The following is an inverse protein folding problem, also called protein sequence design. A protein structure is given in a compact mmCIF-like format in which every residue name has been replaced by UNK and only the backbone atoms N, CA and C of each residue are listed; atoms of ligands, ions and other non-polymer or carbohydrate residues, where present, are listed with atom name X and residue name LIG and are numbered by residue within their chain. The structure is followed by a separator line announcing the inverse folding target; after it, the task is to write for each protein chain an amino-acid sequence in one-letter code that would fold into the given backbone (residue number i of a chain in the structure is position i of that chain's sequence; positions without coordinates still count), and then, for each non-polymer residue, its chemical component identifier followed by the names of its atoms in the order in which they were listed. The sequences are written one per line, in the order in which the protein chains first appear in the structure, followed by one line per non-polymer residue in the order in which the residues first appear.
data_IF_568747583314
#
_entry.id   IF_568747583314
#
_cell.length_a   1.000
_cell.length_b   1.000
_cell.length_c   1.000
_cell.angle_alpha   90.00
_cell.angle_beta   90.00
_cell.angle_gamma   90.00
#
_symmetry.space_group_name_H-M   'P 1'
#
loop_
_entity.id
_entity.type
_entity.pdbx_description
1 polymer ?
#
# COMPACT_ATOMS: atom_id res chain seq x y z
N UNK A 1 -37.85 -25.92 2.48
CA UNK A 1 -36.86 -27.07 2.61
C UNK A 1 -35.68 -26.40 1.14
N UNK A 2 -34.65 -26.44 1.39
CA UNK A 2 -34.02 -26.25 0.22
C UNK A 2 -33.72 -27.59 -0.24
N UNK A 3 -33.83 -27.55 -1.73
CA UNK A 3 -33.98 -29.12 -2.51
C UNK A 3 -32.76 -29.52 -2.58
N UNK A 4 -32.58 -30.87 -3.06
CA UNK A 4 -31.52 -31.77 -2.94
C UNK A 4 -30.82 -30.95 -4.18
N UNK A 5 -31.28 -30.34 -5.21
CA UNK A 5 -31.11 -29.60 -6.09
C UNK A 5 -29.97 -28.19 -6.38
N UNK A 6 -30.75 -27.28 -5.07
CA UNK A 6 -30.20 -26.63 -4.65
C UNK A 6 -28.96 -26.27 -3.92
N UNK A 7 -28.86 -27.34 -3.05
CA UNK A 7 -27.62 -27.76 -2.21
C UNK A 7 -26.41 -28.31 -3.41
N UNK A 8 -26.78 -29.71 -4.28
CA UNK A 8 -26.23 -29.66 -5.31
C UNK A 8 -25.47 -28.10 -5.99
N UNK A 9 -26.22 -27.56 -6.42
CA UNK A 9 -25.85 -26.42 -7.51
C UNK A 9 -24.86 -25.40 -6.44
N UNK A 10 -25.08 -24.89 -5.05
CA UNK A 10 -24.38 -24.38 -4.01
C UNK A 10 -23.08 -25.15 -4.54
N UNK A 11 -22.52 -26.12 -3.97
CA UNK A 11 -21.78 -26.91 -3.73
C UNK A 11 -21.16 -27.00 -5.03
N UNK A 12 -21.37 -27.02 -6.36
CA UNK A 12 -20.64 -26.76 -7.51
C UNK A 12 -20.09 -25.09 -7.26
N UNK A 13 -21.31 -24.14 -7.07
CA UNK A 13 -20.69 -22.91 -7.60
C UNK A 13 -19.31 -22.33 -6.54
N UNK A 14 -19.86 -22.73 -5.16
CA UNK A 14 -18.20 -22.97 -3.99
C UNK A 14 -17.39 -23.39 -4.27
N UNK A 15 -17.07 -24.56 -4.95
CA UNK A 15 -15.90 -25.62 -5.62
C UNK A 15 -15.09 -24.35 -6.55
N UNK A 16 -16.27 -24.25 -7.13
CA UNK A 16 -15.29 -23.14 -8.53
C UNK A 16 -14.54 -22.07 -8.13
N UNK A 17 -15.76 -21.15 -6.93
CA UNK A 17 -15.10 -20.18 -6.27
C UNK A 17 -13.89 -20.30 -5.53
N UNK A 18 -14.11 -21.55 -5.06
CA UNK A 18 -12.46 -21.64 -4.45
C UNK A 18 -10.95 -22.43 -5.11
N UNK A 19 -11.31 -23.16 -6.49
CA UNK A 19 -10.77 -22.93 -7.49
C UNK A 19 -10.06 -21.21 -8.23
N UNK A 20 -10.43 -20.62 -8.32
CA UNK A 20 -10.46 -18.74 -8.22
C UNK A 20 -9.29 -18.68 -7.19
N UNK A 21 -9.73 -18.93 -6.32
CA UNK A 21 -9.21 -18.49 -4.71
C UNK A 21 -7.70 -19.05 -5.23
N UNK A 22 -7.54 -20.33 -5.21
CA UNK A 22 -6.17 -20.81 -5.27
C UNK A 22 -5.73 -20.50 -6.94
N UNK A 23 -6.22 -19.82 -7.27
CA UNK A 23 -5.44 -19.77 -8.46
C UNK A 23 -4.99 -18.64 -8.36
N UNK A 24 -5.54 -17.04 -7.82
CA UNK A 24 -5.24 -16.13 -7.67
C UNK A 24 -4.14 -15.86 -6.50
N UNK A 25 -3.83 -17.14 -5.31
CA UNK A 25 -2.78 -17.52 -4.31
C UNK A 25 -1.78 -17.61 -5.53
N UNK A 26 -1.87 -18.35 -6.34
CA UNK A 26 -0.86 -18.86 -6.94
C UNK A 26 -0.04 -17.66 -7.62
N UNK A 27 -1.14 -16.67 -8.48
CA UNK A 27 -0.73 -15.86 -9.64
C UNK A 27 -0.22 -14.64 -8.16
N UNK A 28 -0.39 -14.32 -7.17
CA UNK A 28 -0.33 -13.72 -6.43
C UNK A 28 1.21 -13.42 -5.63
N UNK A 29 1.70 -15.23 -6.05
CA UNK A 29 3.01 -15.48 -5.25
C UNK A 29 4.17 -15.29 -6.36
N UNK A 30 3.70 -15.52 -7.63
CA UNK A 30 4.46 -15.53 -8.30
C UNK A 30 5.14 -14.19 -8.72
N UNK A 31 3.95 -12.99 -8.18
CA UNK A 31 4.21 -11.41 -8.59
C UNK A 31 5.26 -11.04 -7.65
N UNK A 32 4.59 -11.70 -6.16
CA UNK A 32 5.75 -11.04 -4.79
C UNK A 32 7.04 -11.42 -5.14
N UNK A 33 7.37 -12.63 -5.83
CA UNK A 33 9.07 -13.02 -6.13
C UNK A 33 9.88 -11.73 -7.31
N UNK A 34 9.01 -11.58 -8.34
CA UNK A 34 9.17 -10.31 -8.94
C UNK A 34 9.48 -8.66 -8.35
N UNK A 35 8.49 -8.65 -7.49
CA UNK A 35 8.11 -7.50 -6.69
C UNK A 35 10.09 -7.74 -5.42
N UNK A 36 9.88 -8.65 -4.73
CA UNK A 36 11.02 -8.60 -4.10
C UNK A 36 12.40 -8.86 -4.63
N UNK A 37 12.50 -9.10 -6.08
CA UNK A 37 13.44 -9.05 -7.31
C UNK A 37 13.81 -7.59 -7.29
N UNK A 38 12.56 -6.87 -8.02
CA UNK A 38 12.96 -5.60 -8.20
C UNK A 38 13.19 -4.52 -6.87
N UNK A 39 12.70 -4.79 -5.67
CA UNK A 39 13.19 -4.28 -4.60
C UNK A 39 15.23 -4.48 -4.13
N UNK A 40 15.12 -5.64 -4.47
CA UNK A 40 16.67 -6.01 -4.25
C UNK A 40 17.50 -5.34 -5.06
N UNK A 41 17.12 -5.47 -6.15
CA UNK A 41 17.63 -4.61 -7.40
C UNK A 41 17.88 -2.95 -7.30
N UNK A 42 16.90 -2.72 -6.34
CA UNK A 42 16.91 -1.33 -6.40
C UNK A 42 18.22 -0.94 -5.05
N UNK A 43 18.01 -1.36 -4.19
CA UNK A 43 18.32 -1.10 -3.08
C UNK A 43 20.09 -0.72 -3.28
N UNK A 44 20.71 -1.34 -3.94
CA UNK A 44 22.59 -1.11 -4.02
C UNK A 44 22.42 1.03 -4.19
N UNK A 45 21.49 0.83 -5.20
CA UNK A 45 21.71 2.80 -5.62
C UNK A 45 21.17 3.55 -5.06
N UNK A 46 20.09 3.14 -4.23
CA UNK A 46 19.39 4.01 -3.14
C UNK A 46 20.40 4.46 -1.98
N UNK A 47 20.82 3.02 -1.47
CA UNK A 47 22.31 2.82 -0.65
C UNK A 47 23.37 4.11 -0.86
N UNK A 48 23.53 3.60 -2.18
CA UNK A 48 25.15 4.79 -2.20
C UNK A 48 24.51 6.32 -2.70
N UNK A 49 23.38 6.45 -3.22
CA UNK A 49 23.04 7.99 -3.13
C UNK A 49 22.42 8.50 -2.18
N UNK A 50 21.94 7.74 -1.23
CA UNK A 50 22.17 8.04 0.76
C UNK A 50 23.04 8.32 0.57
N UNK A 51 24.24 7.63 0.92
CA UNK A 51 25.79 8.04 1.12
C UNK A 51 26.03 9.13 0.66
N UNK A 52 26.15 9.32 -0.33
CA UNK A 52 26.40 10.67 -1.24
C UNK A 52 25.98 12.11 -0.49
N UNK A 53 24.14 12.03 -0.86
CA UNK A 53 23.95 13.21 0.04
C UNK A 53 24.00 13.16 1.34
N UNK A 54 24.15 12.19 1.77
CA UNK A 54 24.44 12.29 3.49
C UNK A 54 26.33 12.87 3.65
N UNK A 55 27.33 12.79 3.23
CA UNK A 55 28.37 13.09 3.14
C UNK A 55 28.68 14.68 2.36
N UNK A 56 27.37 15.09 1.78
CA UNK A 56 27.58 16.27 1.49
C UNK A 56 26.73 17.53 1.95
N UNK A 57 25.96 16.82 2.72
CA UNK A 57 24.78 17.40 3.58
C UNK A 57 25.06 18.59 4.90
N UNK A 58 26.07 18.26 5.02
CA UNK A 58 26.58 19.26 6.54
C UNK A 58 27.37 20.42 5.61
N UNK A 59 27.93 20.16 4.34
CA UNK A 59 28.87 20.84 3.90
C UNK A 59 27.90 22.32 3.38
N UNK A 60 27.07 21.51 2.74
CA UNK A 60 25.54 22.65 1.77
C UNK A 60 25.25 23.03 2.96
N UNK A 61 24.81 22.33 4.16
CA UNK A 61 23.71 23.49 5.37
C UNK A 61 24.73 24.73 6.00
N UNK A 62 26.46 24.36 5.96
CA UNK A 62 26.94 25.26 6.37
C UNK A 62 27.11 27.01 5.49
N UNK A 63 27.11 26.18 4.32
CA UNK A 63 27.02 27.65 3.01
C UNK A 63 26.52 28.97 3.40
N UNK A 64 26.92 29.95 3.35
CA UNK A 64 25.89 31.04 3.21
C UNK A 64 24.74 30.75 2.91
N UNK A 65 23.64 31.72 3.55
CA UNK A 65 21.80 31.77 2.80
C UNK A 65 22.11 32.71 2.24
N UNK A 66 21.06 32.62 1.26
CA UNK A 66 20.81 33.82 0.26
C UNK A 66 20.30 35.34 1.04
N UNK A 67 21.30 36.01 0.41
CA UNK A 67 21.15 37.73 1.03
C UNK A 67 20.09 38.15 1.37
N UNK A 68 18.67 38.37 0.91
CA UNK A 68 17.35 38.30 0.89
C UNK A 68 16.86 37.52 2.06
N UNK A 69 17.26 36.76 2.62
CA UNK A 69 16.80 36.55 3.91
C UNK A 69 16.13 35.46 4.02
N UNK A 70 15.97 34.32 2.45
CA UNK A 70 15.25 33.58 1.87
C UNK A 70 15.86 32.28 2.28
N UNK A 71 15.02 31.23 2.77
CA UNK A 71 15.73 29.79 2.78
C UNK A 71 16.21 29.06 1.71
N UNK A 72 17.70 28.82 2.06
CA UNK A 72 18.19 27.77 0.89
C UNK A 72 17.15 26.83 -0.05
N UNK A 73 16.96 26.59 -1.06
CA UNK A 73 16.39 25.17 -1.31
C UNK A 73 17.31 24.08 -0.30
N UNK A 74 18.12 23.85 -0.13
CA UNK A 74 18.63 23.11 0.79
C UNK A 74 18.39 22.87 2.13
N UNK A 75 17.87 24.15 2.50
CA UNK A 75 17.62 24.29 3.90
C UNK A 75 16.36 23.92 3.86
N UNK A 76 14.89 24.28 3.05
CA UNK A 76 13.92 23.80 2.79
C UNK A 76 13.45 22.35 2.91
N UNK A 77 14.57 21.54 1.91
CA UNK A 77 14.19 20.03 1.99
C UNK A 77 14.85 19.36 2.97
N UNK A 78 15.75 20.14 3.88
CA UNK A 78 16.14 19.32 5.31
C UNK A 78 15.75 19.99 6.59
N UNK A 79 16.00 21.30 6.36
CA UNK A 79 15.29 22.03 8.05
C UNK A 79 14.23 22.56 7.61
N UNK A 80 13.42 23.46 6.75
CA UNK A 80 11.85 23.79 6.51
C UNK A 80 11.75 24.90 7.44
N UNK A 81 12.79 26.04 7.60
CA UNK A 81 12.45 26.95 9.02
C UNK A 81 11.05 27.80 8.65
N UNK A 82 10.89 27.89 7.18
CA UNK A 82 10.19 28.67 6.67
C UNK A 82 8.92 28.38 6.27
N UNK A 83 8.36 26.81 7.00
CA UNK A 83 7.09 26.55 6.45
C UNK A 83 5.92 27.32 7.13
N UNK A 84 4.45 27.12 6.68
CA UNK A 84 3.90 27.20 7.41
C UNK A 84 3.22 26.15 8.32
N UNK A 85 3.33 26.54 9.67
CA UNK A 85 3.04 25.25 10.34
C UNK A 85 1.39 24.55 10.30
N UNK A 86 0.48 25.38 9.72
CA UNK A 86 -1.05 25.43 9.47
C UNK A 86 -1.44 24.40 8.10
N UNK A 87 -0.05 23.99 7.49
CA UNK A 87 0.01 23.37 5.99
C UNK A 87 0.84 22.13 5.92
N UNK A 88 0.13 20.53 5.82
CA UNK A 88 0.51 19.72 5.65
C UNK A 88 0.38 18.45 4.46
N UNK A 89 1.62 17.55 4.29
CA UNK A 89 1.36 16.48 3.07
C UNK A 89 0.98 15.44 3.66
N UNK A 90 0.41 14.54 2.88
CA UNK A 90 -0.12 13.05 3.49
C UNK A 90 0.10 12.84 2.17
N UNK A 91 1.08 11.92 1.73
CA UNK A 91 0.85 10.65 0.60
C UNK A 91 0.52 9.01 1.36
N UNK A 92 -0.73 8.90 1.00
CA UNK A 92 -1.53 7.47 1.28
C UNK A 92 -1.46 6.20 -0.03
N UNK A 93 -0.66 5.34 0.03
CA UNK A 93 -0.11 4.57 -0.54
C UNK A 93 -1.48 3.27 -0.66
N UNK A 94 -2.45 3.14 -1.49
CA UNK A 94 -3.41 1.53 -0.88
C UNK A 94 -3.67 0.95 -2.49
N UNK A 95 -4.12 -0.07 -2.09
CA UNK A 95 -4.09 -1.02 -3.89
C UNK A 95 -5.18 -0.79 -4.14
N UNK A 96 -5.02 -0.81 -5.74
CA UNK A 96 -6.21 -0.68 -6.74
C UNK A 96 -7.28 -1.34 -6.85
N UNK A 97 -7.06 -2.59 -6.21
CA UNK A 97 -8.33 -3.68 -5.99
C UNK A 97 -8.29 -4.30 -4.72
N UNK A 98 -9.58 -4.57 -4.22
CA UNK A 98 -9.91 -5.51 -3.15
C UNK A 98 -9.99 -6.46 -3.08
N UNK A 99 -10.32 -7.64 -1.85
CA UNK A 99 -9.58 -9.02 -1.95
C UNK A 99 -8.33 -9.21 -1.14
N UNK A 100 -7.77 -8.14 -0.58
CA UNK A 100 -6.54 -7.81 0.57
C UNK A 100 -6.41 -8.09 1.35
N UNK A 101 -7.56 -8.48 2.18
CA UNK A 101 -7.56 -8.70 2.92
C UNK A 101 -8.07 -7.15 4.01
N UNK A 102 -6.99 -7.14 5.03
CA UNK A 102 -6.85 -5.88 5.88
C UNK A 102 -6.32 -4.98 5.54
N UNK A 103 -5.23 -5.38 4.13
CA UNK A 103 -4.46 -4.04 3.74
C UNK A 103 -4.92 -2.82 3.64
N UNK A 104 -5.71 -2.93 2.92
CA UNK A 104 -6.55 -1.20 2.48
C UNK A 104 -7.15 -0.26 3.75
N UNK A 105 -8.03 -1.35 4.28
CA UNK A 105 -8.38 -0.87 5.40
C UNK A 105 -7.76 -0.14 6.76
N UNK A 106 -6.33 -0.79 6.75
CA UNK A 106 -5.19 -0.43 8.19
C UNK A 106 -4.64 0.36 7.78
N UNK A 107 -4.41 1.28 6.09
CA UNK A 107 -3.75 2.09 6.06
C UNK A 107 -5.19 3.42 5.61
N UNK A 108 -5.86 3.33 4.97
CA UNK A 108 -7.44 4.27 5.25
C UNK A 108 -7.58 4.63 6.95
N UNK A 109 -7.62 3.35 7.83
CA UNK A 109 -8.26 4.03 9.30
C UNK A 109 -6.84 4.85 9.42
N UNK A 110 -5.66 4.58 9.52
CA UNK A 110 -4.42 5.69 9.87
C UNK A 110 -4.57 6.88 9.01
N UNK A 111 -4.73 6.86 7.74
CA UNK A 111 -4.99 7.98 7.31
C UNK A 111 -6.18 9.00 8.05
N UNK A 112 -7.16 8.30 8.15
CA UNK A 112 -8.42 8.69 9.09
C UNK A 112 -8.17 9.32 10.06
N UNK A 113 -6.94 8.55 10.85
CA UNK A 113 -6.63 9.12 12.40
C UNK A 113 -5.08 10.37 12.04
N UNK A 114 -4.67 10.73 11.23
CA UNK A 114 -4.07 11.32 11.11
C UNK A 114 -4.84 12.65 10.65
N UNK A 115 -6.29 12.92 10.03
CA UNK A 115 -6.77 13.38 9.27
C UNK A 115 -7.58 13.96 10.90
N UNK A 116 -7.72 13.37 11.58
CA UNK A 116 -8.65 14.06 12.75
C UNK A 116 -7.80 14.08 13.64
N UNK A 117 -6.36 14.04 14.00
CA UNK A 117 -5.48 14.60 14.80
C UNK A 117 -4.84 16.46 14.31
N UNK A 118 -5.01 16.57 12.43
CA UNK A 118 -4.94 17.58 12.28
C UNK A 118 -5.95 18.46 12.15
N UNK A 119 -7.36 18.15 12.02
CA UNK A 119 -8.34 19.14 11.46
C UNK A 119 -8.39 20.09 11.69
N UNK A 120 -7.80 21.18 12.56
CA UNK A 120 -7.18 22.59 12.24
C UNK A 120 -6.05 23.02 10.78
N UNK A 121 -5.76 22.04 10.51
CA UNK A 121 -5.11 22.34 9.41
C UNK A 121 -5.26 21.76 7.73
N UNK A 122 -4.77 22.60 7.04
CA UNK A 122 -4.80 22.50 5.77
C UNK A 122 -3.66 21.17 5.06
N UNK A 123 -4.40 20.37 4.62
CA UNK A 123 -3.86 18.96 4.26
C UNK A 123 -3.79 18.55 2.82
N UNK A 124 -2.72 18.42 2.10
CA UNK A 124 -2.70 18.37 0.66
C UNK A 124 -2.20 17.36 0.26
N UNK A 125 -3.45 15.90 0.14
CA UNK A 125 -3.05 14.75 -0.21
C UNK A 125 -2.66 14.76 -1.58
N UNK A 126 -1.65 13.48 -1.66
CA UNK A 126 -1.24 12.31 -2.40
C UNK A 126 -1.93 10.67 -2.31
N UNK A 127 -2.85 10.50 -3.45
CA UNK A 127 -3.48 9.53 -3.05
C UNK A 127 -3.05 8.34 -4.29
N UNK A 128 -2.23 7.50 -3.64
CA UNK A 128 -1.83 6.45 -4.57
C UNK A 128 -2.94 5.22 -4.29
N UNK A 129 -3.12 4.50 -5.65
CA UNK A 129 -4.27 3.63 -5.78
C UNK A 129 -5.84 4.29 -5.55
N UNK A 130 -6.69 3.21 -6.30
CA UNK A 130 -7.82 3.42 -6.65
C UNK A 130 -8.82 3.71 -5.42
N UNK A 131 -8.49 2.53 -4.21
CA UNK A 131 -8.91 1.89 -2.75
C UNK A 131 -8.68 3.85 -2.15
N UNK A 132 -7.78 4.41 -1.77
CA UNK A 132 -7.62 5.32 -0.91
C UNK A 132 -7.73 6.68 -1.59
N UNK A 133 -7.93 6.84 -3.48
CA UNK A 133 -8.57 7.91 -3.78
C UNK A 133 -9.99 7.97 -3.71
N UNK A 134 -10.77 6.62 -4.05
CA UNK A 134 -11.98 6.46 -3.92
C UNK A 134 -12.75 6.67 -2.55
N UNK A 135 -11.97 6.51 -1.49
CA UNK A 135 -12.18 6.55 0.23
C UNK A 135 -12.02 8.27 0.40
N UNK A 136 -11.13 9.03 -0.04
CA UNK A 136 -10.50 10.08 0.09
C UNK A 136 -11.27 11.69 -0.29
N UNK A 137 -11.81 10.81 -1.82
CA UNK A 137 -12.60 11.72 -2.22
C UNK A 137 -13.93 11.74 -1.46
N UNK A 138 -14.55 10.65 -0.93
CA UNK A 138 -15.45 11.10 0.02
C UNK A 138 -15.45 11.69 1.09
N UNK A 139 -14.92 11.69 1.91
CA UNK A 139 -14.27 12.35 3.28
C UNK A 139 -14.43 14.35 2.36
N UNK A 140 -15.82 14.68 2.86
CA UNK A 140 -16.18 16.08 2.08
C UNK A 140 -15.77 16.83 3.77
N UNK A 141 -14.25 17.00 3.71
CA UNK A 141 -13.49 18.11 5.09
C UNK A 141 -13.19 19.26 3.90
N UNK A 142 -13.04 20.47 3.65
CA UNK A 142 -13.25 21.76 3.68
C UNK A 142 -11.64 22.32 3.35
N UNK A 143 -10.46 21.62 4.52
CA UNK A 143 -9.52 21.37 4.98
C UNK A 143 -8.82 20.36 4.06
N UNK A 144 -9.27 19.74 3.24
CA UNK A 144 -8.22 19.08 2.05
C UNK A 144 -8.47 19.32 0.73
N UNK A 145 -7.66 19.20 0.37
CA UNK A 145 -7.10 19.60 -0.87
C UNK A 145 -6.23 18.28 -1.89
N UNK A 146 -6.98 17.38 -2.78
CA UNK A 146 -6.48 16.53 -3.44
C UNK A 146 -5.28 17.02 -3.80
N UNK A 147 -3.89 17.23 -4.06
CA UNK A 147 -3.18 17.62 -4.93
C UNK A 147 -1.85 16.26 -5.37
N UNK A 148 -2.47 15.18 -5.94
CA UNK A 148 -2.21 14.44 -6.80
C UNK A 148 -2.53 13.10 -6.47
N UNK A 149 -3.28 12.61 -7.74
CA UNK A 149 -3.63 11.13 -7.56
C UNK A 149 -3.04 10.10 -8.56
N UNK A 150 -2.66 8.69 -8.31
CA UNK A 150 -2.52 7.95 -9.46
C UNK A 150 -2.93 6.81 -9.19
N UNK A 151 -3.81 5.97 -10.08
CA UNK A 151 -4.14 4.66 -9.75
C UNK A 151 -3.57 3.62 -11.01
N UNK A 152 -4.15 2.14 -11.28
CA UNK A 152 -4.18 1.82 -11.90
C UNK A 152 -2.32 1.13 -12.05
N UNK A 153 -1.97 1.56 -11.22
CA UNK A 153 -0.07 1.53 -10.82
C UNK A 153 0.16 0.01 -10.64
N UNK A 154 -0.56 -0.64 -9.49
CA UNK A 154 -0.44 -1.94 -9.93
C UNK A 154 -1.59 -2.86 -10.29
N UNK A 155 -0.54 -3.34 -11.12
CA UNK A 155 0.24 -4.43 -10.66
C UNK A 155 1.68 -4.20 -10.92
N UNK A 156 1.90 -3.35 -12.33
CA UNK A 156 3.26 -2.99 -12.83
C UNK A 156 3.83 -1.69 -11.70
N UNK A 157 4.84 -1.61 -11.24
CA UNK A 157 5.27 -0.30 -10.60
C UNK A 157 6.63 0.08 -11.39
N UNK A 158 6.68 1.26 -11.64
CA UNK A 158 8.13 1.75 -12.31
C UNK A 158 8.55 2.93 -11.99
N UNK A 159 9.80 3.10 -12.35
CA UNK A 159 9.62 3.89 -11.74
C UNK A 159 9.64 5.47 -11.73
N UNK A 160 9.32 5.49 -13.26
CA UNK A 160 8.37 6.55 -13.94
C UNK A 160 7.33 7.39 -12.88
N UNK A 161 6.72 5.93 -12.15
CA UNK A 161 5.17 6.93 -11.19
C UNK A 161 6.02 7.06 -10.05
N UNK A 162 7.26 6.71 -9.04
CA UNK A 162 7.78 7.33 -8.54
C UNK A 162 8.69 9.05 -8.73
N UNK A 163 8.78 8.76 -9.90
CA UNK A 163 9.09 10.34 -10.83
C UNK A 163 8.15 11.05 -10.65
N UNK A 164 6.87 11.08 -11.22
CA UNK A 164 6.27 11.95 -11.12
C UNK A 164 5.37 12.55 -9.95
N UNK A 165 5.19 11.26 -8.78
CA UNK A 165 4.70 11.50 -7.64
C UNK A 165 5.78 12.41 -6.66
N UNK A 166 7.16 12.14 -6.88
CA UNK A 166 7.85 13.05 -6.35
C UNK A 166 8.40 14.70 -6.89
N UNK A 167 7.78 14.38 -7.99
CA UNK A 167 7.54 16.09 -8.39
C UNK A 167 6.46 16.68 -8.19
N UNK A 168 5.61 15.82 -8.11
CA UNK A 168 4.11 16.52 -7.50
C UNK A 168 4.20 16.87 -5.55
N UNK A 169 4.44 16.26 -4.87
CA UNK A 169 4.92 16.19 -3.87
C UNK A 169 5.79 17.46 -3.94
N UNK A 170 7.44 17.12 -3.89
CA UNK A 170 8.43 18.71 -4.22
C UNK A 170 7.58 19.69 -4.60
N UNK A 171 6.95 19.67 -5.39
CA UNK A 171 6.40 20.94 -6.10
C UNK A 171 5.11 22.30 -5.20
N UNK A 172 4.35 20.85 -4.33
CA UNK A 172 3.31 21.28 -3.63
C UNK A 172 4.20 21.57 -2.05
N UNK A 173 4.94 20.80 -1.52
CA UNK A 173 6.16 21.02 -0.80
C UNK A 173 6.57 22.60 -0.92
N UNK A 174 7.21 23.30 -1.75
CA UNK A 174 7.80 24.02 -1.89
C UNK A 174 6.86 25.28 -2.05
N UNK A 175 5.59 25.37 -3.42
CA UNK A 175 4.65 26.30 -3.29
C UNK A 175 3.92 26.80 -2.21
N UNK A 176 3.39 25.11 -1.76
CA UNK A 176 2.82 25.79 -0.59
C UNK A 176 3.16 25.95 0.81
N UNK A 177 4.23 26.02 0.93
CA UNK A 177 5.02 25.82 1.94
C UNK A 177 4.94 25.05 3.33
N UNK A 178 4.62 23.90 2.58
CA UNK A 178 4.25 22.60 3.74
C UNK A 178 5.09 22.68 4.64
N UNK A 179 4.75 22.25 6.09
CA UNK A 179 5.27 22.10 7.29
C UNK A 179 6.03 20.83 7.37
N UNK A 180 5.34 19.87 6.72
CA UNK A 180 5.44 18.34 6.84
C UNK A 180 5.32 17.44 5.69
N UNK A 181 5.62 16.68 5.13
CA UNK A 181 4.80 15.35 4.35
C UNK A 181 4.77 14.16 4.98
N UNK A 182 3.60 13.64 5.44
CA UNK A 182 4.25 12.13 6.52
C UNK A 182 3.22 11.39 4.87
N UNK A 183 4.28 10.58 5.07
CA UNK A 183 4.02 9.03 4.15
C UNK A 183 3.55 7.72 4.90
N UNK A 184 2.16 7.36 4.39
CA UNK A 184 1.44 6.01 5.05
C UNK A 184 1.41 4.79 4.08
N UNK A 185 1.59 3.75 4.11
CA UNK A 185 1.74 2.69 3.60
C UNK A 185 2.11 1.38 4.42
N UNK A 186 1.81 0.44 3.87
CA UNK A 186 2.11 -1.05 4.44
C UNK A 186 3.92 -1.64 3.87
N UNK A 187 4.53 -1.88 4.92
CA UNK A 187 6.10 -2.50 4.59
C UNK A 187 5.60 -3.85 4.59
N UNK A 188 6.78 -3.88 3.62
CA UNK A 188 6.66 -6.13 3.41
C UNK A 188 8.12 -6.09 4.38
N UNK A 189 7.41 -7.26 5.59
CA UNK A 189 8.51 -7.68 6.38
C UNK A 189 8.35 -9.36 5.75
N UNK A 190 7.82 -10.02 5.66
CA UNK A 190 7.10 -11.19 5.07
C UNK A 190 6.20 -11.75 4.59
N UNK A 191 6.20 -12.83 4.35
CA UNK A 191 5.05 -13.11 3.66
C UNK A 191 3.69 -13.57 4.65
N UNK A 192 3.72 -13.82 5.70
CA UNK A 192 2.83 -13.87 7.12
C UNK A 192 2.90 -12.02 7.49
N UNK A 193 3.56 -11.58 7.63
CA UNK A 193 3.48 -10.09 8.19
C UNK A 193 3.89 -9.10 7.31
N UNK A 194 2.95 -7.87 7.23
CA UNK A 194 2.93 -6.89 7.32
C UNK A 194 2.87 -5.57 7.56
N UNK A 195 3.63 -4.29 8.07
CA UNK A 195 3.69 -3.48 9.10
C UNK A 195 2.98 -2.72 8.15
N UNK A 196 1.91 -1.51 8.82
CA UNK A 196 2.02 -0.51 8.91
C UNK A 196 3.05 0.70 9.04
N UNK A 197 3.52 1.46 8.22
CA UNK A 197 4.37 2.21 8.26
C UNK A 197 3.60 4.06 8.68
N UNK A 198 3.76 4.35 8.83
CA UNK A 198 3.58 5.96 8.98
C UNK A 198 4.74 6.84 9.31
N UNK A 199 5.50 7.43 8.64
CA UNK A 199 6.82 7.96 8.59
C UNK A 199 6.97 9.56 7.74
N UNK A 200 7.35 10.84 8.57
CA UNK A 200 7.77 11.54 7.51
C UNK A 200 8.69 11.87 6.55
N UNK A 201 8.94 11.92 5.14
CA UNK A 201 9.19 11.89 4.37
C UNK A 201 9.61 13.12 3.98
N UNK A 202 8.96 14.18 4.29
CA UNK A 202 9.95 15.71 4.41
C UNK A 202 8.98 16.21 5.82
N UNK A 203 10.13 17.41 6.11
CA UNK A 203 11.57 17.57 5.85
C UNK A 203 12.49 16.32 5.89
N UNK A 204 13.38 15.75 4.94
CA UNK A 204 14.43 14.89 4.72
C UNK A 204 15.27 14.77 5.80
N UNK A 205 15.14 13.61 6.75
CA UNK A 205 15.76 13.18 7.97
C UNK A 205 16.65 11.89 7.77
N UNK A 206 17.78 12.02 7.52
CA UNK A 206 19.29 10.89 7.59
C UNK A 206 18.50 10.55 8.84
N UNK A 207 18.75 9.02 9.22
CA UNK A 207 19.23 8.29 10.41
C UNK A 207 20.49 8.88 10.35
N UNK A 208 21.26 10.02 11.03
CA UNK A 208 22.90 10.12 10.98
C UNK A 208 23.29 9.33 11.44
N UNK A 209 23.79 7.91 10.69
CA UNK A 209 25.06 7.40 11.33
C UNK A 209 26.51 8.02 11.49
N UNK A 210 26.41 8.05 12.74
CA UNK A 210 28.27 8.88 12.89
C UNK A 210 28.95 7.76 12.24
N UNK A 211 29.11 7.86 11.17
CA UNK A 211 30.16 7.00 10.52
C UNK A 211 31.02 8.19 10.58
N UNK A 212 32.38 7.88 10.38
CA UNK A 212 33.64 8.57 11.07
C UNK A 212 34.04 9.35 9.46
N UNK A 213 33.66 10.73 9.29
CA UNK A 213 34.25 11.23 8.17
C UNK A 213 35.65 10.42 7.32
N UNK A 214 35.70 9.68 6.50
CA UNK A 214 36.24 9.52 5.82
C UNK A 214 36.75 10.26 4.79
N UNK A 215 37.77 11.27 4.85
CA UNK A 215 38.63 12.53 4.37
C UNK A 215 38.36 12.14 2.87
N UNK A 216 37.39 12.34 2.15
CA UNK A 216 37.30 12.08 0.54
C UNK A 216 37.29 13.05 -0.31
N UNK A 217 38.34 13.60 -0.78
CA UNK A 217 38.44 14.84 -2.13
C UNK A 217 37.73 14.50 -2.80
N UNK A 218 36.61 15.05 -2.99
CA UNK A 218 35.66 14.98 -4.34
C UNK A 218 36.24 16.27 -4.80
N UNK A 219 36.72 16.04 -5.96
CA UNK A 219 36.31 17.34 -7.04
C UNK A 219 34.45 17.31 -7.88
N UNK A 220 34.51 18.11 -7.49
CA UNK A 220 33.11 18.90 -7.61
C UNK A 220 32.84 19.66 -9.24
N UNK A 221 32.91 19.00 -10.71
CA UNK A 221 32.14 19.49 -11.67
C UNK A 221 30.62 19.26 -12.24
N UNK A 222 30.20 20.40 -12.17
CA UNK A 222 29.86 21.55 -12.04
C UNK A 222 30.35 22.62 -10.70
N UNK A 223 29.99 22.18 -9.86
CA UNK A 223 29.58 22.48 -8.34
C UNK A 223 29.05 21.72 -7.26
N UNK A 224 29.29 21.51 -6.11
CA UNK A 224 29.11 20.98 -4.91
C UNK A 224 27.78 21.43 -4.81
N UNK A 225 27.09 22.36 -4.92
CA UNK A 225 25.55 22.82 -4.40
C UNK A 225 25.07 22.29 -5.98
N UNK A 226 25.12 21.97 -6.92
CA UNK A 226 24.53 21.84 -8.29
C UNK A 226 24.02 20.71 -8.44
N UNK A 227 25.34 19.92 -7.90
CA UNK A 227 25.12 18.26 -8.13
C UNK A 227 24.48 17.64 -6.50
N UNK A 228 24.47 18.71 -5.67
CA UNK A 228 23.15 18.50 -4.51
C UNK A 228 22.15 18.41 -5.27
N UNK A 229 21.78 19.69 -5.96
CA UNK A 229 20.29 19.92 -6.01
C UNK A 229 19.87 19.02 -7.33
N UNK A 230 20.88 18.28 -7.62
CA UNK A 230 20.40 17.13 -9.02
C UNK A 230 20.48 15.92 -8.50
N UNK A 231 21.00 15.36 -7.41
CA UNK A 231 21.09 14.06 -6.32
C UNK A 231 19.78 14.07 -5.48
N UNK A 232 19.81 15.25 -4.59
CA UNK A 232 18.37 15.04 -3.50
C UNK A 232 17.25 14.80 -4.34
N UNK A 233 16.33 14.99 -5.12
CA UNK A 233 15.56 15.22 -5.67
C UNK A 233 15.37 13.76 -6.14
N UNK A 234 16.32 13.13 -6.60
CA UNK A 234 16.79 11.63 -7.23
C UNK A 234 16.37 10.86 -6.57
N UNK A 235 17.20 10.69 -5.21
CA UNK A 235 17.00 10.20 -3.57
C UNK A 235 15.67 10.18 -3.30
N UNK A 236 14.84 11.03 -2.94
CA UNK A 236 13.76 11.10 -2.43
C UNK A 236 13.21 10.39 -3.46
N UNK A 237 13.40 10.71 -4.93
CA UNK A 237 12.24 9.95 -5.50
C UNK A 237 12.47 8.21 -6.15
N UNK A 238 13.95 8.03 -5.94
CA UNK A 238 14.03 6.28 -5.04
C UNK A 238 13.66 5.94 -4.41
N UNK A 239 13.83 7.00 -2.69
CA UNK A 239 13.10 6.23 -2.04
C UNK A 239 11.82 6.20 -2.04
N UNK A 240 10.76 7.14 -2.58
CA UNK A 240 9.57 6.78 -2.90
C UNK A 240 9.08 5.54 -3.83
N UNK A 241 10.42 5.09 -4.63
CA UNK A 241 9.99 3.63 -5.74
C UNK A 241 10.55 2.76 -5.11
N UNK A 242 11.08 2.81 -3.64
CA UNK A 242 10.97 1.45 -2.57
C UNK A 242 10.09 1.75 -2.07
N UNK A 243 9.36 2.35 -1.55
CA UNK A 243 8.14 2.27 -0.34
C UNK A 243 7.40 1.95 -1.50
N UNK A 244 6.56 2.36 -2.71
CA UNK A 244 5.74 1.68 -3.74
C UNK A 244 6.09 -0.11 -3.94
N UNK A 245 7.44 -0.22 -4.40
CA UNK A 245 7.65 -1.76 -4.64
C UNK A 245 7.48 -2.21 -2.92
N UNK A 246 8.03 -1.89 -2.16
CA UNK A 246 7.29 -2.62 -0.32
C UNK A 246 5.78 -2.27 -0.49
N UNK A 247 5.19 -1.74 -0.66
CA UNK A 247 3.67 -1.65 -0.46
C UNK A 247 2.91 -2.66 -1.85
N UNK A 248 3.77 -2.69 -3.03
CA UNK A 248 3.21 -3.64 -3.67
C UNK A 248 3.28 -4.87 -3.36
N UNK A 249 4.88 -5.57 -2.47
CA UNK A 249 5.06 -6.64 -2.43
C UNK A 249 3.76 -6.88 -0.76
N UNK A 250 3.63 -5.88 0.10
CA UNK A 250 2.95 -6.45 0.49
C UNK A 250 1.53 -6.89 0.18
N UNK A 251 1.34 -5.45 -0.56
CA UNK A 251 -0.77 -6.01 -1.06
C UNK A 251 -0.80 -7.65 -1.89
N UNK A 252 0.38 -7.70 -2.01
CA UNK A 252 0.25 -9.26 -2.92
C UNK A 252 0.33 -10.04 -2.32
N UNK A 253 0.69 -9.78 -0.62
CA UNK A 253 1.31 -10.91 0.29
C UNK A 253 -0.31 -10.96 0.74
N UNK A 254 -0.71 -9.73 1.33
CA UNK A 254 -2.09 -9.47 2.23
C UNK A 254 -3.31 -10.63 1.43
N UNK A 255 -2.72 -9.94 -0.54
CA UNK A 255 -3.92 -11.12 -1.33
C UNK A 255 -4.06 -12.35 -1.23
N UNK A 256 -2.88 -13.11 -1.11
CA UNK A 256 -2.22 -14.53 -0.94
C UNK A 256 -2.46 -14.83 0.13
N UNK A 257 -2.27 -14.37 1.54
CA UNK A 257 -2.94 -14.87 2.63
C UNK A 257 -4.49 -14.92 2.72
N UNK A 258 -5.08 -13.52 2.11
CA UNK A 258 -6.63 -13.63 2.15
C UNK A 258 -7.39 -14.75 1.30
N UNK A 259 -6.56 -14.77 0.09
CA UNK A 259 -7.30 -16.16 -0.68
C UNK A 259 -6.85 -17.43 -0.10
N UNK A 260 -5.84 -17.94 0.36
CA UNK A 260 -5.66 -19.33 1.12
C UNK A 260 -6.58 -19.11 2.30
N UNK A 261 -6.98 -18.13 2.89
CA UNK A 261 -8.17 -18.19 4.01
C UNK A 261 -9.46 -18.75 3.26
N UNK A 262 -9.52 -17.78 2.64
CA UNK A 262 -10.73 -17.95 1.87
C UNK A 262 -11.27 -19.68 0.89
N UNK A 263 -9.91 -19.88 0.31
CA UNK A 263 -9.79 -21.30 0.02
C UNK A 263 -10.25 -22.43 1.02
N UNK A 264 -9.79 -22.31 2.42
CA UNK A 264 -9.96 -23.31 3.12
C UNK A 264 -11.20 -22.88 3.38
N UNK A 265 -11.53 -22.17 3.84
CA UNK A 265 -13.29 -21.64 4.70
C UNK A 265 -13.93 -22.55 3.15
N UNK A 266 -13.64 -22.19 2.32
CA UNK A 266 -14.58 -22.88 1.09
C UNK A 266 -14.37 -24.46 1.27
N UNK A 267 -13.53 -24.76 0.99
CA UNK A 267 -13.48 -26.58 0.99
C UNK A 267 -14.08 -26.54 2.83
N UNK A 268 -14.26 -26.46 3.93
CA UNK A 268 -15.12 -26.33 5.02
C UNK A 268 -16.63 -26.20 4.38
N UNK A 269 -17.22 -25.35 3.62
CA UNK A 269 -18.30 -24.92 3.51
C UNK A 269 -18.72 -26.14 2.99
N UNK A 270 -17.85 -27.04 1.76
CA UNK A 270 -18.33 -27.44 0.95
C UNK A 270 -18.38 -29.07 1.63
N UNK A 271 -17.85 -29.58 2.48
CA UNK A 271 -17.55 -30.68 3.31
C UNK A 271 -18.85 -30.67 4.32
N UNK A 272 -19.85 -29.19 4.78
CA UNK A 272 -20.51 -29.29 5.48
C UNK A 272 -21.85 -29.44 4.67
N UNK A 273 -21.77 -28.77 3.61
CA UNK A 273 -22.66 -28.29 2.52
C UNK A 273 -22.89 -30.43 2.19
N UNK A 274 -21.91 -31.45 1.69
CA UNK A 274 -21.74 -32.43 1.03
C UNK A 274 -22.46 -33.30 2.45
N UNK A 275 -22.64 -33.04 4.02
CA UNK A 275 -22.92 -33.66 5.04
C UNK A 275 -24.83 -33.55 4.99
N UNK A 276 -24.80 -32.07 4.96
CA UNK A 276 -26.60 -31.65 5.04
C UNK A 276 -27.30 -32.13 3.36
N UNK A 277 -26.28 -32.51 2.63
CA UNK A 277 -26.61 -33.39 1.08
C UNK A 277 -27.18 -34.60 1.64
N UNK A 278 -26.46 -35.48 2.26
CA UNK A 278 -26.41 -36.72 2.33
C UNK A 278 -27.55 -36.75 3.40
N UNK A 279 -27.93 -36.14 4.49
CA UNK A 279 -29.01 -35.77 5.24
C UNK A 279 -29.82 -36.06 4.84
N UNK A 280 -30.28 -35.07 3.80
CA UNK A 280 -31.39 -34.68 2.88
C UNK A 280 -31.94 -35.45 2.08
N UNK A 281 -30.85 -36.43 1.11
CA UNK A 281 -31.45 -37.36 0.52
C UNK A 281 -31.57 -38.16 1.40
N UNK A 282 -30.91 -38.85 2.60
CA UNK A 282 -31.56 -40.05 3.45
C UNK A 282 -33.27 -39.61 3.72
N UNK A 283 -33.54 -38.46 4.03
CA UNK A 283 -34.54 -38.03 4.78
C UNK A 283 -35.70 -38.29 3.54
N UNK A 284 -35.21 -38.08 1.95
CA UNK A 284 -36.67 -38.25 0.76
C UNK A 284 -36.81 -39.47 0.49
N UNK A 285 -35.36 -40.30 0.96
CA UNK A 285 -35.84 -41.74 0.52
C UNK A 285 -36.70 -42.21 1.63
N UNK A 286 -36.65 -41.98 3.04
CA UNK A 286 -37.06 -42.51 4.25
C UNK A 286 -38.72 -41.79 3.78
N UNK A 287 -38.92 -40.90 3.60
CA UNK A 287 -40.58 -40.47 3.24
C UNK A 287 -40.95 -41.09 2.06
N UNK A 288 -40.21 -41.37 1.25
CA UNK A 288 -40.88 -41.80 -0.66
C UNK A 288 -41.11 -43.44 0.26
N UNK A 289 -40.11 -44.43 1.01
CA UNK A 289 -40.70 -45.67 1.65
C UNK A 289 -41.98 -45.53 2.30
N UNK A 290 -41.90 -44.25 3.36
CA UNK A 290 -43.29 -44.02 4.42
C UNK A 290 -43.98 -43.88 3.40
N UNK A 291 -44.50 -43.27 1.97
CA UNK A 291 -45.19 -43.10 1.36
C UNK A 291 -45.75 -44.13 1.02
N UNK A 292 -45.26 -44.91 0.22
CA UNK A 292 -45.45 -46.37 -0.09
C UNK A 292 -45.63 -47.14 0.48
N UNK A 293 -45.13 -47.24 1.80
CA UNK A 293 -45.76 -48.14 2.40
C UNK A 293 -47.55 -47.65 3.04
N UNK A 294 -47.24 -46.28 3.82
CA UNK A 294 -48.99 -46.31 3.44
C UNK A 294 -49.67 -46.23 2.34
N UNK A 295 -49.41 -46.05 1.23
CA UNK A 295 -50.39 -46.31 0.29
C UNK A 295 -50.75 -47.79 0.13
N UNK A 296 -49.78 -48.67 0.26
CA UNK A 296 -50.32 -50.00 0.14
C UNK A 296 -50.79 -50.29 1.39
N UNK A 297 -50.81 -49.92 2.61
CA UNK A 297 -51.91 -49.98 3.86
C UNK A 297 -52.74 -49.92 3.35
N UNK A 298 -53.21 -48.48 2.89
CA UNK A 298 -54.64 -48.05 2.50
C UNK A 298 -55.14 -48.63 1.35
N UNK A 299 -54.55 -49.50 0.52
CA UNK A 299 -55.20 -50.44 -0.51
C UNK A 299 -55.57 -51.62 0.13
N UNK A 300 -54.96 -52.18 1.39
CA UNK A 300 -55.40 -53.36 1.76
C UNK A 300 -56.37 -53.07 2.98
N UNK A 301 -56.88 -51.94 3.12
CA UNK A 301 -58.08 -51.63 3.84
C UNK A 301 -59.09 -51.12 2.95
#
# INVERSE_FOLDING_TARGET
MESLRDIRQNIKAIKSTQQIMQTMKMISNARIRKAQEAMQNARPFAQKMTQMVDDLKQDILSMPQPDDGSESWAGRIFLNKTADPNKLGLIVITGDKGLTGSFNAVILRSAVAFLREHQDKEIFIFAIGKKGRDFLNRLKMNNLHLAYESVGIFPKISYAHADLLGDAVLKTFLEKKLSSVTLIYNDFKSLASQTLRQTQWLPFNFETRVQQKEERDFEFEPGMLEIFKLLVPRLLKANLYRVLLESQAANLAATMNAMDAASKNAGELVTALGVKLNKVRQSNITNEILDIVNGAEALNN
#
